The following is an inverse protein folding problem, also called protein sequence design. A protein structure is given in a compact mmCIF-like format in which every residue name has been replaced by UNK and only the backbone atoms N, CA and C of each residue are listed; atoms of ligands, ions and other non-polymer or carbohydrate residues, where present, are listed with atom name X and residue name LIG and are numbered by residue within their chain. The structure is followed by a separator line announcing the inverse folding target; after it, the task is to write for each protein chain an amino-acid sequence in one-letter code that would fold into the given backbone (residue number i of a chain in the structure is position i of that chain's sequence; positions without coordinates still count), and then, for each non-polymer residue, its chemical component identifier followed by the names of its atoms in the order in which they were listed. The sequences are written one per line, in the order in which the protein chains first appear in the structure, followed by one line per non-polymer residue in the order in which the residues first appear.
data_IF_326747407719
#
_entry.id   IF_326747407719
#
_cell.length_a   1.000
_cell.length_b   1.000
_cell.length_c   1.000
_cell.angle_alpha   90.00
_cell.angle_beta   90.00
_cell.angle_gamma   90.00
#
_symmetry.space_group_name_H-M   'P 1'
#
loop_
_entity.id
_entity.type
_entity.pdbx_description
1 polymer ?
#
# COMPACT_ATOMS: atom_id res chain seq x y z
N UNK A 1 -10.63 24.72 22.05
CA UNK A 1 -10.91 24.29 20.81
C UNK A 1 -10.72 22.70 20.75
N UNK A 2 -12.21 22.23 20.91
CA UNK A 2 -12.40 20.42 20.56
C UNK A 2 -11.41 20.15 18.90
N UNK A 3 -10.39 19.06 19.22
CA UNK A 3 -9.46 18.63 18.14
C UNK A 3 -10.44 18.37 17.11
N UNK A 4 -10.06 18.07 15.82
CA UNK A 4 -10.75 17.64 14.53
C UNK A 4 -10.21 16.87 13.84
N UNK A 5 -11.20 15.98 13.45
CA UNK A 5 -10.83 14.60 12.73
C UNK A 5 -10.06 14.95 11.30
N UNK A 6 -9.21 14.91 10.60
CA UNK A 6 -8.16 14.90 9.38
C UNK A 6 -8.14 13.59 9.28
N UNK A 7 -8.23 13.37 7.91
CA UNK A 7 -8.15 12.45 6.74
C UNK A 7 -6.95 12.57 6.23
N UNK A 8 -5.91 12.10 6.38
CA UNK A 8 -4.55 12.29 5.83
C UNK A 8 -4.54 12.19 4.40
N UNK A 9 -3.98 12.82 4.03
CA UNK A 9 -3.22 12.70 2.15
C UNK A 9 -2.43 11.32 2.09
N UNK A 10 -2.59 10.44 2.38
CA UNK A 10 -2.06 9.36 2.35
C UNK A 10 -2.56 8.14 1.36
N UNK A 11 -2.20 6.86 1.63
CA UNK A 11 -2.75 5.53 1.01
C UNK A 11 -3.45 5.58 -0.28
N UNK A 12 -2.64 6.53 -1.15
CA UNK A 12 -3.08 6.92 -2.78
C UNK A 12 -3.44 5.70 -3.95
N UNK A 13 -4.37 6.06 -4.56
CA UNK A 13 -4.74 5.36 -5.56
C UNK A 13 -3.16 5.42 -6.67
N UNK A 14 -3.02 4.16 -7.15
CA UNK A 14 -2.14 4.34 -8.19
C UNK A 14 -2.59 4.90 -9.43
N UNK A 15 -1.51 5.29 -10.54
CA UNK A 15 -1.76 6.07 -11.61
C UNK A 15 -3.18 5.25 -12.62
N UNK A 16 -4.10 6.00 -13.14
CA UNK A 16 -5.18 5.08 -13.71
C UNK A 16 -4.90 4.73 -15.10
N UNK A 17 -4.77 5.85 -15.99
CA UNK A 17 -4.34 6.39 -17.29
C UNK A 17 -3.07 6.11 -17.74
N UNK A 18 -2.71 4.59 -17.46
CA UNK A 18 -1.38 4.18 -18.31
C UNK A 18 -1.41 4.17 -19.32
N UNK A 19 -2.33 4.86 -20.40
CA UNK A 19 -2.01 4.92 -21.55
C UNK A 19 -1.03 6.22 -21.78
N UNK A 20 -1.30 7.31 -20.78
CA UNK A 20 -0.80 8.85 -20.67
C UNK A 20 0.91 8.47 -20.37
N UNK A 21 1.69 7.61 -20.14
CA UNK A 21 2.76 7.09 -20.15
C UNK A 21 3.52 6.74 -21.37
N UNK A 22 4.29 8.10 -21.98
CA UNK A 22 4.71 8.20 -23.09
C UNK A 22 6.28 7.22 -23.23
N UNK A 23 6.53 6.92 -22.36
CA UNK A 23 7.96 5.83 -22.05
C UNK A 23 7.33 4.22 -22.02
N UNK A 24 7.44 3.43 -23.47
CA UNK A 24 6.64 2.71 -23.27
C UNK A 24 7.50 1.46 -22.17
N UNK A 25 8.50 1.23 -21.41
CA UNK A 25 8.93 0.39 -20.82
C UNK A 25 8.06 0.57 -19.30
N UNK A 26 8.00 2.35 -19.13
CA UNK A 26 7.21 2.47 -17.35
C UNK A 26 5.74 1.97 -18.10
N UNK A 27 5.33 2.26 -19.13
CA UNK A 27 3.85 1.98 -19.42
C UNK A 27 3.60 0.33 -19.26
N UNK A 28 4.59 -0.48 -19.49
CA UNK A 28 4.67 -1.84 -19.27
C UNK A 28 4.89 -2.45 -18.25
N UNK A 29 5.50 -1.63 -17.04
CA UNK A 29 5.57 -1.74 -15.66
C UNK A 29 4.23 -0.95 -14.85
N UNK A 30 3.57 0.23 -15.12
CA UNK A 30 2.68 0.24 -15.00
C UNK A 30 1.43 -0.63 -15.13
N UNK A 31 1.17 -1.14 -16.20
CA UNK A 31 0.26 -1.92 -16.67
C UNK A 31 -0.07 -3.79 -16.20
N UNK A 32 1.37 -3.82 -15.98
CA UNK A 32 2.09 -5.05 -14.89
C UNK A 32 1.42 -4.82 -13.49
N UNK A 33 1.71 -3.83 -12.65
CA UNK A 33 1.23 -3.41 -11.31
C UNK A 33 -0.16 -3.59 -11.31
N UNK A 34 -0.73 -2.85 -12.44
CA UNK A 34 -2.41 -2.21 -11.82
C UNK A 34 -3.52 -3.96 -12.75
N UNK A 35 -3.19 -4.55 -13.20
CA UNK A 35 -3.81 -5.80 -13.97
C UNK A 35 -3.16 -7.14 -13.56
N UNK A 36 -1.97 -7.39 -13.26
CA UNK A 36 -1.30 -8.23 -12.80
C UNK A 36 -0.42 -8.61 -11.58
N UNK A 37 -0.34 -7.64 -10.61
CA UNK A 37 0.36 -7.83 -9.81
C UNK A 37 -0.70 -8.42 -8.39
N UNK A 38 -0.04 -9.21 -7.51
CA UNK A 38 -0.92 -9.77 -6.65
C UNK A 38 -1.33 -8.75 -5.77
N UNK A 39 -0.88 -7.44 -5.84
CA UNK A 39 -1.80 -6.14 -5.16
C UNK A 39 -2.64 -5.24 -6.35
N UNK A 40 -2.80 -5.98 -7.52
CA UNK A 40 -3.35 -4.82 -8.64
C UNK A 40 -4.77 -3.94 -7.75
N UNK A 41 -5.48 -4.92 -7.38
CA UNK A 41 -6.76 -4.15 -7.20
C UNK A 41 -6.07 -3.18 -5.99
N UNK A 42 -5.57 -3.33 -4.90
CA UNK A 42 -5.33 -2.59 -3.95
C UNK A 42 -4.80 -1.69 -4.49
N UNK A 43 -3.84 -1.12 -5.78
CA UNK A 43 -3.26 -0.27 -6.37
C UNK A 43 -3.79 0.74 -7.05
N UNK A 44 -5.04 -0.56 -7.97
CA UNK A 44 -5.61 0.92 -8.76
C UNK A 44 -7.05 1.18 -8.23
N UNK A 45 -7.62 0.46 -7.03
CA UNK A 45 -9.51 0.34 -6.89
C UNK A 45 -9.12 1.83 -5.44
N UNK A 46 -9.91 2.70 -6.70
CA UNK A 46 -10.51 4.06 -5.54
C UNK A 46 -11.56 3.88 -4.69
N UNK A 47 -11.79 4.86 -3.96
CA UNK A 47 -13.10 4.81 -3.02
C UNK A 47 -13.27 6.07 -2.49
N UNK A 48 -14.56 6.66 -2.34
CA UNK A 48 -15.62 7.71 -1.95
C UNK A 48 -15.14 7.66 -0.55
N UNK A 49 -14.43 8.69 0.29
CA UNK A 49 -13.93 8.80 2.00
C UNK A 49 -15.11 8.85 2.28
N UNK A 50 -16.22 8.57 3.03
CA UNK A 50 -16.92 9.24 3.98
C UNK A 50 -16.64 9.54 5.55
N UNK A 51 -16.22 10.37 5.67
CA UNK A 51 -15.45 11.38 6.52
C UNK A 51 -15.98 10.60 8.19
N UNK A 52 -17.78 10.67 7.92
CA UNK A 52 -18.19 10.54 9.71
C UNK A 52 -17.84 9.16 9.89
N UNK A 53 -18.28 8.25 8.60
CA UNK A 53 -17.77 6.76 8.61
C UNK A 53 -16.33 6.20 9.14
N UNK A 54 -15.37 7.21 8.76
CA UNK A 54 -14.53 6.55 8.81
C UNK A 54 -14.08 6.87 10.47
N UNK A 55 -14.57 8.23 10.96
CA UNK A 55 -14.91 8.98 12.11
C UNK A 55 -15.40 7.96 13.06
N UNK A 56 -16.18 7.22 13.02
CA UNK A 56 -16.70 6.30 13.65
C UNK A 56 -16.18 4.97 13.69
N UNK A 57 -15.38 4.48 12.78
CA UNK A 57 -14.45 3.34 12.66
C UNK A 57 -13.22 4.11 13.44
N UNK A 58 -12.58 4.82 13.08
CA UNK A 58 -11.57 5.38 14.17
C UNK A 58 -11.35 5.87 15.31
N UNK A 59 -12.57 6.21 15.83
CA UNK A 59 -12.81 6.34 17.05
C UNK A 59 -13.55 5.60 18.42
N UNK A 60 -13.60 4.20 17.90
CA UNK A 60 -13.87 3.30 18.02
C UNK A 60 -12.93 1.71 18.18
N UNK A 61 -12.12 1.48 16.92
CA UNK A 61 -11.29 1.14 16.59
C UNK A 61 -10.51 0.05 17.72
N UNK A 62 -10.31 -0.95 18.07
CA UNK A 62 -9.41 -1.70 18.85
C UNK A 62 -8.60 -2.71 18.48
N UNK A 63 -7.44 -2.36 19.24
CA UNK A 63 -6.81 -4.18 18.34
C UNK A 63 -7.77 -5.43 19.27
N UNK A 64 -7.52 -6.63 18.15
CA UNK A 64 -7.92 -7.79 18.80
C UNK A 64 -6.88 -8.84 18.57
N UNK A 65 -5.69 -8.70 18.27
CA UNK A 65 -5.00 -9.75 17.60
C UNK A 65 -4.68 -10.82 18.86
N UNK A 66 -5.06 -11.91 17.97
CA UNK A 66 -4.88 -13.09 18.91
C UNK A 66 -4.23 -14.21 18.11
N UNK A 67 -3.43 -15.07 19.46
CA UNK A 67 -3.08 -16.22 18.31
C UNK A 67 -2.08 -16.31 16.73
N UNK A 68 -1.77 -14.84 16.75
CA UNK A 68 -0.85 -14.86 15.85
C UNK A 68 -1.86 -14.33 14.45
N UNK A 69 -2.93 -13.89 14.94
CA UNK A 69 -3.94 -13.59 14.17
C UNK A 69 -4.37 -12.29 13.73
N UNK A 70 -3.62 -11.17 13.06
CA UNK A 70 -3.43 -9.90 13.82
C UNK A 70 -5.19 -9.73 12.94
N UNK A 71 -5.80 -8.70 13.73
CA UNK A 71 -7.12 -8.15 14.01
C UNK A 71 -7.34 -6.91 14.66
N UNK A 72 -8.63 -6.25 13.86
CA UNK A 72 -9.02 -4.72 14.99
C UNK A 72 -10.42 -5.00 14.60
N UNK A 73 -10.98 -4.36 15.93
CA UNK A 73 -12.77 -4.21 16.19
C UNK A 73 -13.07 -3.27 16.23
N UNK A 74 -14.20 -2.81 15.55
CA UNK A 74 -14.75 -1.79 15.61
C UNK A 74 -16.43 -1.40 15.95
N UNK A 75 -16.88 -0.27 16.30
CA UNK A 75 -18.31 -0.42 16.57
C UNK A 75 -18.84 0.41 15.65
N UNK A 76 -19.97 -0.12 14.95
CA UNK A 76 -20.93 0.45 14.16
C UNK A 76 -21.87 1.15 15.06
N UNK A 77 -22.83 2.45 13.92
CA UNK A 77 -24.16 2.76 15.09
C UNK A 77 -25.42 1.61 14.95
N UNK A 78 -25.54 1.89 15.72
CA UNK A 78 -26.87 0.67 16.51
C UNK A 78 -25.92 0.07 17.31
N UNK A 79 -24.42 0.04 17.82
CA UNK A 79 -24.24 -0.84 18.63
C UNK A 79 -23.31 -2.25 17.83
N UNK A 80 -23.84 -2.41 16.99
CA UNK A 80 -22.97 -3.93 16.40
C UNK A 80 -21.53 -3.77 16.66
N UNK A 81 -20.69 -4.88 16.92
CA UNK A 81 -18.71 -4.48 16.84
C UNK A 81 -18.95 -5.77 15.21
N UNK A 82 -17.98 -5.17 15.19
CA UNK A 82 -17.03 -5.51 14.13
C UNK A 82 -15.88 -5.94 13.97
N UNK A 83 -15.07 -7.56 13.48
CA UNK A 83 -13.82 -7.77 14.08
C UNK A 83 -13.47 -7.78 13.13
N UNK A 84 -12.76 -7.48 12.18
CA UNK A 84 -11.45 -7.59 10.75
C UNK A 84 -10.47 -7.97 11.01
N UNK A 85 -10.33 -9.23 10.24
CA UNK A 85 -9.34 -10.57 10.09
C UNK A 85 -8.04 -9.69 9.14
N UNK A 86 -6.72 -10.56 9.06
CA UNK A 86 -5.94 -10.41 8.26
C UNK A 86 -7.25 -11.17 6.94
N UNK A 87 -7.62 -12.59 7.24
CA UNK A 87 -8.35 -13.06 6.49
C UNK A 87 -9.16 -12.15 5.32
N UNK A 88 -10.09 -11.75 6.38
CA UNK A 88 -11.34 -10.60 5.92
C UNK A 88 -10.43 -9.58 5.16
N UNK A 89 -9.43 -9.04 5.88
CA UNK A 89 -8.87 -7.49 4.40
C UNK A 89 -7.86 -8.66 3.29
N UNK A 90 -7.54 -9.55 3.52
CA UNK A 90 -6.81 -9.93 2.28
C UNK A 90 -8.36 -10.27 1.18
N UNK A 91 -9.55 -10.82 1.25
CA UNK A 91 -10.36 -11.00 0.73
C UNK A 91 -10.92 -9.47 0.16
N UNK A 92 -11.46 -8.68 1.27
CA UNK A 92 -11.66 -7.29 0.95
C UNK A 92 -10.73 -6.33 -0.07
N UNK A 93 -9.67 -6.40 0.03
CA UNK A 93 -8.38 -5.85 -0.57
C UNK A 93 -7.76 -6.88 -1.91
N UNK A 94 -8.29 -8.34 -1.91
CA UNK A 94 -8.00 -9.33 -3.10
C UNK A 94 -6.77 -9.40 -3.20
N UNK A 95 -5.90 -9.68 -1.85
CA UNK A 95 -4.37 -10.39 -1.54
C UNK A 95 -4.79 -11.80 -1.69
N UNK A 96 -3.57 -12.79 -1.87
CA UNK A 96 -3.86 -14.14 -1.38
C UNK A 96 -4.47 -14.44 -0.51
N UNK A 97 -5.28 -15.38 -0.45
CA UNK A 97 -5.93 -15.87 0.54
C UNK A 97 -5.81 -17.70 1.04
N UNK A 98 -4.80 -18.20 0.08
CA UNK A 98 -4.48 -19.61 -0.07
C UNK A 98 -2.88 -19.46 -0.67
N UNK A 99 -2.17 -20.76 -0.15
CA UNK A 99 -1.10 -21.27 -0.52
C UNK A 99 -0.15 -19.85 0.27
N UNK A 100 -0.40 -19.69 1.14
CA UNK A 100 0.33 -18.76 2.27
C UNK A 100 1.52 -18.95 2.38
N UNK A 101 2.81 -18.47 2.15
CA UNK A 101 3.65 -19.00 2.89
C UNK A 101 4.73 -18.07 3.91
N UNK A 102 5.60 -18.35 4.86
CA UNK A 102 6.04 -17.65 5.54
C UNK A 102 6.75 -16.02 4.95
N UNK A 103 6.22 -14.69 5.26
CA UNK A 103 7.16 -13.79 5.48
C UNK A 103 8.58 -13.75 4.68
N UNK A 104 8.95 -12.94 4.30
CA UNK A 104 10.29 -13.51 3.85
C UNK A 104 11.52 -12.49 4.95
N UNK A 105 12.18 -13.30 5.24
CA UNK A 105 13.01 -12.86 6.14
C UNK A 105 13.93 -12.12 5.37
N UNK A 106 14.85 -11.47 6.45
CA UNK A 106 15.87 -10.41 6.60
C UNK A 106 16.87 -10.74 5.27
N UNK A 107 17.07 -11.95 5.15
CA UNK A 107 18.45 -12.78 4.46
C UNK A 107 18.06 -12.92 2.79
N UNK A 108 16.59 -12.99 3.05
CA UNK A 108 16.34 -13.04 1.47
C UNK A 108 15.52 -11.63 0.70
N UNK A 109 15.05 -10.86 1.66
CA UNK A 109 15.08 -9.20 1.59
C UNK A 109 16.33 -8.70 0.54
N UNK A 110 17.51 -9.32 1.69
CA UNK A 110 18.81 -8.78 1.01
C UNK A 110 19.68 -8.97 -0.02
N UNK A 111 19.06 -10.57 -0.41
CA UNK A 111 19.61 -11.12 -1.51
C UNK A 111 18.86 -10.51 -2.68
N UNK A 112 17.75 -10.68 -2.77
CA UNK A 112 16.65 -9.57 -3.49
C UNK A 112 17.20 -8.46 -4.21
N UNK A 113 17.24 -7.33 -3.08
CA UNK A 113 18.19 -5.78 -3.38
C UNK A 113 19.13 -6.22 -3.82
N UNK A 114 20.43 -7.35 -3.28
CA UNK A 114 21.47 -7.73 -3.99
C UNK A 114 21.10 -8.14 -5.93
N UNK A 115 20.00 -9.19 -5.88
CA UNK A 115 19.55 -9.85 -7.46
C UNK A 115 19.36 -8.36 -8.16
N UNK A 116 18.75 -7.59 -7.93
CA UNK A 116 18.21 -6.33 -8.66
C UNK A 116 19.44 -5.42 -9.02
N UNK A 117 20.23 -5.52 -8.75
CA UNK A 117 21.75 -4.50 -8.92
C UNK A 117 21.06 -3.58 -7.99
N UNK A 118 21.19 -3.26 -6.27
CA UNK A 118 20.80 -2.07 -5.98
C UNK A 118 21.88 -1.88 -5.47
N UNK A 119 22.77 -0.61 -5.39
CA UNK A 119 23.91 0.23 -5.31
C UNK A 119 24.11 0.48 -4.04
N UNK A 120 23.18 0.61 -2.97
CA UNK A 120 23.45 1.19 -1.60
C UNK A 120 25.06 -0.01 -1.05
N UNK A 121 26.11 0.56 -0.45
CA UNK A 121 27.06 0.15 -0.01
C UNK A 121 26.50 -0.57 1.66
N UNK A 122 26.76 -1.30 1.87
CA UNK A 122 25.98 -2.22 3.42
C UNK A 122 24.55 -1.57 4.02
N UNK A 123 24.07 -2.28 3.25
CA UNK A 123 22.85 -1.66 3.42
C UNK A 123 21.81 -2.43 4.92
N UNK A 124 21.60 -1.80 5.72
CA UNK A 124 20.77 -2.69 6.73
C UNK A 124 18.97 -2.56 6.56
N UNK A 125 18.67 -3.47 6.21
CA UNK A 125 17.28 -3.94 6.32
C UNK A 125 16.18 -2.99 6.52
N UNK A 126 16.57 -2.26 7.50
CA UNK A 126 14.99 -1.20 7.79
C UNK A 126 15.76 -0.16 6.79
N UNK A 127 15.82 0.72 6.25
CA UNK A 127 16.29 1.79 5.43
C UNK A 127 17.31 1.52 4.15
N UNK A 128 16.12 1.04 2.96
CA UNK A 128 16.83 1.05 2.12
C UNK A 128 16.41 2.60 0.89
N UNK A 129 17.43 3.46 -0.05
CA UNK A 129 16.96 4.40 -0.56
C UNK A 129 16.58 4.33 -1.52
N UNK A 130 15.78 4.53 -2.33
CA UNK A 130 14.96 3.58 -3.45
C UNK A 130 16.43 4.67 -4.85
N UNK A 131 16.77 5.98 -4.57
CA UNK A 131 17.69 6.31 -5.44
C UNK A 131 18.70 5.74 -6.07
N UNK A 132 19.25 4.27 -4.86
CA UNK A 132 20.38 3.33 -5.54
C UNK A 132 19.88 2.13 -5.97
N UNK A 133 17.92 2.37 -6.97
CA UNK A 133 17.68 1.33 -7.40
C UNK A 133 17.69 1.94 -9.16
N UNK A 134 17.26 0.54 -10.03
CA UNK A 134 17.32 1.26 -11.19
C UNK A 134 16.12 2.18 -11.18
N UNK A 135 16.34 2.77 -12.60
CA UNK A 135 15.30 3.74 -13.18
C UNK A 135 13.29 2.99 -12.82
N UNK A 136 13.47 1.62 -13.54
CA UNK A 136 12.14 0.87 -13.11
C UNK A 136 12.45 0.47 -11.47
N UNK A 137 13.14 -0.47 -11.27
CA UNK A 137 13.26 -0.55 -9.70
C UNK A 137 12.71 0.47 -8.90
N UNK A 138 12.88 2.13 -8.63
CA UNK A 138 12.37 3.37 -8.09
C UNK A 138 11.20 3.48 -8.67
N UNK A 139 10.53 3.44 -10.01
CA UNK A 139 9.50 3.60 -10.00
C UNK A 139 9.11 2.38 -9.45
N UNK A 140 9.03 1.23 -9.41
CA UNK A 140 8.22 0.10 -9.12
C UNK A 140 7.55 0.73 -7.19
N UNK A 141 9.04 0.48 -6.72
CA UNK A 141 8.95 1.12 -5.60
C UNK A 141 8.32 2.52 -5.04
N UNK A 142 8.80 3.41 -5.44
CA UNK A 142 7.47 4.60 -5.52
C UNK A 142 6.48 4.71 -5.39
N UNK A 143 5.73 3.82 -6.47
CA UNK A 143 4.01 3.21 -6.97
C UNK A 143 3.27 2.80 -5.14
N UNK A 144 4.33 1.70 -4.80
CA UNK A 144 4.06 0.89 -4.06
C UNK A 144 4.14 1.81 -2.55
N UNK A 145 5.16 2.47 -2.14
CA UNK A 145 5.34 3.68 -1.19
C UNK A 145 3.91 4.85 -1.17
N UNK A 146 3.24 5.35 -2.25
CA UNK A 146 2.58 6.17 -2.28
C UNK A 146 1.28 5.33 -1.88
N UNK A 147 0.96 4.18 -2.67
CA UNK A 147 -0.25 3.20 -1.76
C UNK A 147 0.09 2.74 -0.44
N UNK A 148 1.07 2.18 -0.25
CA UNK A 148 1.44 1.73 0.95
C UNK A 148 1.70 2.52 2.24
N UNK A 149 1.56 3.30 1.95
CA UNK A 149 2.82 4.83 3.19
C UNK A 149 1.32 5.18 3.90
N UNK A 150 1.57 5.05 5.36
CA UNK A 150 1.04 6.30 6.18
C UNK A 150 1.82 7.47 6.47
N UNK A 151 2.97 7.42 5.70
CA UNK A 151 4.05 8.52 5.86
C UNK A 151 3.57 10.01 4.94
N UNK A 152 3.43 11.15 5.11
CA UNK A 152 3.25 12.24 4.68
C UNK A 152 4.70 12.88 3.82
N UNK A 153 5.41 12.57 4.46
CA UNK A 153 6.61 13.45 4.08
C UNK A 153 7.67 12.05 3.69
N UNK A 154 9.20 12.38 2.99
CA UNK A 154 9.64 12.17 2.93
C UNK A 154 10.19 10.58 2.59
N UNK A 155 9.05 10.18 1.71
CA UNK A 155 9.39 8.94 0.76
C UNK A 155 10.57 8.47 -0.19
N UNK A 156 11.73 8.85 0.34
CA UNK A 156 13.01 8.40 -0.34
C UNK A 156 13.55 7.19 0.35
N UNK A 157 12.69 6.60 1.46
CA UNK A 157 13.23 5.43 2.17
C UNK A 157 12.35 4.28 1.66
N UNK A 158 12.50 2.68 1.66
CA UNK A 158 11.84 2.28 1.42
C UNK A 158 11.74 1.28 3.02
N UNK A 159 10.81 1.27 3.61
CA UNK A 159 10.74 0.63 4.64
C UNK A 159 10.64 -0.86 4.36
N UNK A 160 11.08 -2.08 5.37
CA UNK A 160 10.79 -3.34 5.80
C UNK A 160 9.28 -3.56 5.12
N UNK A 161 8.63 -2.98 5.57
CA UNK A 161 6.87 -3.19 5.24
C UNK A 161 6.45 -3.47 3.48
N UNK A 162 7.16 -2.23 3.19
CA UNK A 162 7.40 -2.38 1.41
C UNK A 162 8.67 -3.01 0.89
N UNK A 163 9.22 -3.18 1.53
CA UNK A 163 11.18 -3.84 1.07
C UNK A 163 9.63 -5.11 0.61
N UNK A 164 9.11 -5.43 1.61
CA UNK A 164 8.44 -7.27 1.72
C UNK A 164 7.13 -7.39 0.69
N UNK A 165 6.19 -5.89 0.61
CA UNK A 165 5.41 -6.49 -0.46
C UNK A 165 6.20 -6.14 -1.85
N UNK A 166 7.08 -5.33 -1.92
CA UNK A 166 7.79 -5.50 -3.52
C UNK A 166 8.59 -6.58 -3.31
N UNK A 167 9.17 -7.53 -2.41
CA UNK A 167 9.78 -9.03 -2.83
C UNK A 167 8.69 -9.92 -3.22
N UNK A 168 7.62 -10.03 -2.23
CA UNK A 168 6.23 -10.47 -2.82
C UNK A 168 5.87 -10.46 -4.51
N UNK A 169 5.46 -9.30 -4.50
CA UNK A 169 5.12 -8.65 -6.24
C UNK A 169 6.08 -9.40 -7.20
N UNK A 170 7.73 -8.88 -7.13
CA UNK A 170 8.80 -9.55 -7.42
C UNK A 170 8.70 -10.81 -7.72
N UNK A 171 8.64 -11.74 -7.08
CA UNK A 171 8.66 -13.18 -6.99
C UNK A 171 7.30 -13.82 -7.40
N UNK A 172 6.43 -13.41 -6.97
CA UNK A 172 4.81 -13.90 -7.08
C UNK A 172 4.70 -14.70 -5.81
N UNK A 173 5.05 -14.17 -4.60
CA UNK A 173 4.80 -15.39 -3.60
C UNK A 173 3.65 -14.97 -2.85
N UNK A 174 3.19 -15.97 -2.51
CA UNK A 174 1.66 -15.48 -1.65
C UNK A 174 1.92 -15.98 -0.25
N UNK A 175 1.90 -14.60 0.36
CA UNK A 175 1.80 -13.99 2.11
C UNK A 175 0.66 -13.89 2.36
N UNK A 176 0.91 -13.65 3.79
CA UNK A 176 0.07 -12.92 4.75
C UNK A 176 -0.18 -11.75 4.26
N UNK A 177 -0.43 -10.74 3.49
CA UNK A 177 -0.25 -9.19 2.88
C UNK A 177 -1.40 -8.65 4.32
N UNK A 178 -2.75 -9.37 4.11
CA UNK A 178 -3.26 -8.84 5.49
C UNK A 178 -2.98 -8.21 6.65
N UNK A 179 -1.70 -9.29 6.94
CA UNK A 179 -1.97 -9.45 8.08
C UNK A 179 -0.59 -8.16 8.41
N UNK A 180 0.36 -7.91 7.26
CA UNK A 180 1.50 -6.69 7.45
C UNK A 180 0.48 -5.50 6.86
N UNK A 181 -0.32 -5.30 6.51
CA UNK A 181 -1.60 -4.41 6.64
C UNK A 181 -1.73 -3.99 7.94
N UNK A 182 -2.63 -5.22 8.53
CA UNK A 182 -3.45 -4.95 9.69
C UNK A 182 -2.54 -4.45 10.94
N UNK A 183 -1.37 -5.18 10.99
CA UNK A 183 -0.30 -4.35 11.96
C UNK A 183 -0.07 -2.99 11.78
N UNK A 184 0.37 -2.68 10.50
CA UNK A 184 0.81 -1.27 9.83
C UNK A 184 -0.33 -0.34 10.41
N UNK A 185 -1.87 -0.66 10.18
CA UNK A 185 -2.89 0.07 10.23
C UNK A 185 -3.15 0.46 11.87
N UNK A 186 -3.17 -0.91 12.70
CA UNK A 186 -3.08 -0.67 14.30
C UNK A 186 -1.75 0.42 14.73
N UNK A 187 -0.76 0.06 14.28
CA UNK A 187 0.50 0.63 14.71
C UNK A 187 0.28 2.85 14.59
N UNK A 188 -0.06 2.50 13.32
CA UNK A 188 -0.65 4.29 12.90
C UNK A 188 -2.09 4.73 13.81
N UNK A 189 -2.95 4.11 14.02
CA UNK A 189 -4.15 4.12 14.91
C UNK A 189 -3.29 4.67 16.35
N UNK A 190 -2.51 4.02 17.00
CA UNK A 190 -2.31 4.01 18.26
C UNK A 190 -3.51 3.70 18.98
N UNK A 191 -3.00 3.79 20.59
CA UNK A 191 -4.02 3.28 21.49
C UNK A 191 -5.57 4.54 21.37
N UNK A 192 -6.35 3.50 21.82
CA UNK A 192 -8.09 4.33 21.37
C UNK A 192 -7.88 5.60 22.70
N UNK A 193 -7.32 5.83 23.74
CA UNK A 193 -7.48 6.85 24.72
C UNK A 193 -6.75 8.32 24.07
N UNK A 194 -5.54 8.13 23.11
CA UNK A 194 -5.22 8.96 22.08
C UNK A 194 -6.08 9.30 20.80
N UNK A 195 -6.81 8.65 20.55
CA UNK A 195 -7.97 9.41 19.40
C UNK A 195 -9.29 9.81 20.16
N UNK A 196 -9.54 9.67 21.22
CA UNK A 196 -10.67 10.27 22.00
C UNK A 196 -10.43 11.25 23.20
N UNK A 197 -9.12 11.64 23.05
CA UNK A 197 -9.15 12.82 23.61
C UNK A 197 -9.47 13.99 22.67
N UNK A 198 -8.81 15.63 23.22
CA UNK A 198 -9.17 16.61 23.04
C UNK A 198 -8.10 17.70 21.90
N UNK A 199 -7.70 16.72 21.34
CA UNK A 199 -6.53 16.65 20.06
C UNK A 199 -7.04 16.24 18.79
N UNK A 200 -5.77 16.97 17.42
CA UNK A 200 -6.43 16.71 16.41
C UNK A 200 -6.37 14.63 16.11
N UNK A 201 -7.32 14.12 15.50
CA UNK A 201 -6.75 12.57 15.37
C UNK A 201 -6.47 12.71 13.51
N UNK A 202 -5.50 11.99 13.31
CA UNK A 202 -5.18 12.11 12.36
C UNK A 202 -5.41 10.53 11.49
N UNK A 203 -6.32 10.39 10.34
CA UNK A 203 -6.84 8.91 10.06
C UNK A 203 -5.74 8.66 9.11
N UNK A 204 -4.95 7.73 9.37
CA UNK A 204 -4.11 6.85 8.70
C UNK A 204 -4.58 5.60 7.52
N UNK A 205 -4.43 5.21 6.22
CA UNK A 205 -4.99 4.63 5.18
C UNK A 205 -6.30 4.30 5.12
N UNK A 206 -6.68 5.96 5.03
CA UNK A 206 -8.33 6.39 4.82
C UNK A 206 -8.57 5.62 3.74
N UNK A 207 -8.29 5.28 2.51
CA UNK A 207 -8.44 4.19 1.26
C UNK A 207 -9.21 3.25 1.77
N UNK A 208 -7.78 2.12 2.27
CA UNK A 208 -8.48 0.62 2.87
C UNK A 208 -9.15 0.71 4.36
N UNK A 209 -9.15 1.77 5.10
CA UNK A 209 -10.62 1.93 5.87
C UNK A 209 -11.90 2.00 5.15
N UNK A 210 -11.89 2.45 4.46
CA UNK A 210 -13.06 2.91 3.50
C UNK A 210 -13.35 1.44 2.63
N UNK A 211 -12.40 0.97 1.92
CA UNK A 211 -12.86 -0.52 1.22
C UNK A 211 -13.46 -1.60 1.87
N UNK A 212 -12.93 -1.21 3.63
CA UNK A 212 -13.11 -2.65 4.35
C UNK A 212 -15.06 -1.78 4.86
N UNK A 213 -15.43 -0.59 5.43
CA UNK A 213 -16.36 -0.01 5.50
C UNK A 213 -17.51 -0.73 4.52
N UNK A 214 -16.95 -0.35 3.42
CA UNK A 214 -18.05 -0.50 1.72
C UNK A 214 -18.28 -1.97 2.25
N UNK A 215 -17.41 -3.09 2.91
CA UNK A 215 -17.74 -4.20 2.43
C UNK A 215 -18.64 -5.13 3.43
N UNK A 216 -18.29 -4.03 4.80
CA UNK A 216 -18.75 -4.90 5.93
C UNK A 216 -20.15 -3.88 6.61
N UNK A 217 -20.26 -3.36 5.93
CA UNK A 217 -21.91 -2.34 6.11
C UNK A 217 -22.81 -2.62 5.63
N UNK A 218 -23.80 -3.33 6.28
CA UNK A 218 -25.13 -3.31 5.29
C UNK A 218 -25.67 -1.71 4.88
N UNK A 219 -26.68 -2.24 4.26
CA UNK A 219 -27.32 -0.91 3.94
C UNK A 219 -28.13 0.44 4.46
N UNK A 220 -28.09 -0.57 5.77
CA UNK A 220 -29.30 0.64 6.54
C UNK A 220 -28.24 1.18 7.37
N UNK A 221 -26.78 0.46 7.79
CA UNK A 221 -25.76 1.21 8.63
C UNK A 221 -25.14 2.26 7.68
N UNK A 222 -25.28 2.07 6.30
CA UNK A 222 -24.78 3.13 5.33
C UNK A 222 -25.49 3.89 5.50
N UNK A 223 -27.40 4.02 5.23
CA UNK A 223 -27.98 4.95 5.51
C UNK A 223 -28.34 5.89 6.77
N UNK A 224 -27.47 5.48 7.79
CA UNK A 224 -27.72 6.53 8.91
C UNK A 224 -26.61 7.12 8.92
N UNK A 225 -25.79 7.33 7.76
CA UNK A 225 -24.12 8.11 7.42
C UNK A 225 -24.88 8.92 6.33
N UNK A 226 -26.60 9.30 5.73
CA UNK A 226 -26.73 9.75 4.80
C UNK A 226 -26.81 11.35 4.57
N UNK A 227 -26.13 11.73 3.44
CA UNK A 227 -26.17 13.24 3.73
C UNK A 227 -24.68 13.92 4.06
N UNK A 228 -23.60 13.18 4.03
CA UNK A 228 -22.46 13.05 4.83
C UNK A 228 -21.16 14.25 3.66
N UNK A 229 -20.15 14.53 4.28
CA UNK A 229 -18.97 14.91 3.86
C UNK A 229 -18.30 13.90 3.43
N UNK A 230 -18.28 13.94 2.29
CA UNK A 230 -17.37 12.69 1.21
C UNK A 230 -16.19 13.96 0.36
N UNK A 231 -15.46 12.74 0.24
CA UNK A 231 -13.99 13.07 -0.41
C UNK A 231 -13.41 12.12 -1.36
N UNK A 232 -12.56 12.93 -2.13
CA UNK A 232 -12.16 11.82 -3.36
C UNK A 232 -11.16 11.04 -2.87
N UNK A 233 -10.75 9.95 -2.89
CA UNK A 233 -9.40 9.44 -2.33
C UNK A 233 -7.81 10.27 -3.51
N UNK A 234 -6.95 10.04 -2.68
CA UNK A 234 -5.56 10.91 -3.33
C UNK A 234 -5.28 9.82 -4.37
N UNK A 235 -5.17 10.65 -5.30
CA UNK A 235 -4.38 9.98 -6.67
C UNK A 235 -3.16 10.15 -6.87
N UNK A 236 -1.97 9.19 -7.58
CA UNK A 236 -0.56 9.53 -7.74
C UNK A 236 -1.23 10.32 -9.05
N UNK A 237 -0.28 11.58 -9.15
CA UNK A 237 -0.05 12.27 -10.18
C UNK A 237 1.06 12.21 -11.50
N UNK A 238 0.44 12.09 -12.56
CA UNK A 238 1.20 11.73 -14.16
C UNK A 238 2.42 12.23 -13.93
N UNK A 239 2.99 13.40 -13.40
CA UNK A 239 4.16 14.04 -13.68
C UNK A 239 5.38 13.88 -12.67
N UNK A 240 4.44 13.34 -11.71
CA UNK A 240 5.50 12.28 -10.91
C UNK A 240 6.56 11.40 -11.66
N UNK A 241 5.47 10.44 -12.23
CA UNK A 241 6.49 9.32 -13.50
C UNK A 241 7.20 10.30 -14.24
N UNK A 242 6.88 11.40 -14.80
CA UNK A 242 7.72 12.05 -15.80
C UNK A 242 8.94 12.50 -15.16
N UNK A 243 8.95 13.15 -13.70
CA UNK A 243 9.86 13.13 -12.98
C UNK A 243 11.02 12.30 -12.43
N UNK A 244 10.00 10.83 -12.23
CA UNK A 244 11.32 9.92 -11.88
C UNK A 244 11.79 9.30 -13.35
N UNK A 245 11.14 9.17 -14.61
CA UNK A 245 12.03 8.93 -15.63
C UNK A 245 13.25 10.10 -16.20
N UNK A 246 13.35 11.35 -15.88
CA UNK A 246 14.25 12.15 -16.14
C UNK A 246 15.00 11.62 -15.15
N UNK A 247 15.01 11.84 -13.88
CA UNK A 247 16.13 11.33 -12.56
C UNK A 247 16.71 10.10 -13.17
N UNK A 248 18.11 9.95 -13.59
CA UNK A 248 18.59 8.85 -13.63
C UNK A 248 19.53 8.61 -12.36
N UNK A 249 19.43 7.80 -11.48
CA UNK A 249 20.76 8.10 -10.49
C UNK A 249 21.77 7.12 -10.91
N UNK A 250 21.53 6.27 -11.80
CA UNK A 250 22.40 5.38 -11.73
C UNK A 250 22.46 5.05 -13.61
N UNK A 251 23.28 5.83 -14.28
CA UNK A 251 23.56 5.79 -15.58
C UNK A 251 24.43 4.53 -15.96
N UNK A 252 24.00 3.27 -16.62
CA UNK A 252 25.03 2.24 -16.99
C UNK A 252 24.50 0.78 -16.01
N UNK A 253 23.68 1.13 -15.43
CA UNK A 253 23.66 0.02 -14.35
C UNK A 253 22.35 -1.17 -14.95
N UNK A 254 22.42 -2.51 -15.46
CA UNK A 254 20.83 -2.84 -16.14
C UNK A 254 20.08 -3.05 -15.35
N UNK A 255 19.09 -3.03 -15.95
CA UNK A 255 18.19 -3.59 -14.70
C UNK A 255 18.28 -5.19 -15.19
N UNK A 256 17.97 -5.75 -13.62
CA UNK A 256 17.90 -7.33 -13.81
C UNK A 256 16.27 -7.33 -12.87
N UNK A 257 15.58 -8.30 -13.49
CA UNK A 257 14.21 -8.70 -12.89
C UNK A 257 14.48 -10.26 -12.51
N UNK A 258 13.85 -10.34 -11.61
CA UNK A 258 13.65 -11.82 -11.12
C UNK A 258 13.37 -12.52 -11.77
N UNK A 259 12.90 -13.91 -11.78
CA UNK A 259 12.58 -15.00 -12.87
C UNK A 259 11.31 -14.86 -13.08
N UNK A 260 10.16 -14.78 -12.28
CA UNK A 260 9.23 -14.23 -12.35
C UNK A 260 8.62 -13.16 -13.38
N UNK A 261 9.35 -11.91 -12.76
CA UNK A 261 9.25 -10.76 -13.51
C UNK A 261 9.46 -11.00 -15.27
N UNK A 262 10.74 -12.02 -15.39
CA UNK A 262 11.05 -12.34 -16.75
C UNK A 262 9.94 -13.00 -17.68
N UNK A 263 9.20 -13.31 -17.04
CA UNK A 263 7.94 -14.09 -17.76
C UNK A 263 6.57 -12.99 -17.87
N UNK A 264 6.60 -12.11 -17.38
CA UNK A 264 6.09 -10.48 -17.88
C UNK A 264 6.71 -9.56 -18.57
N UNK A 265 5.53 -9.33 -19.69
CA UNK A 265 6.07 -8.27 -20.97
C UNK A 265 6.58 -6.77 -20.19
N UNK A 266 7.54 -6.74 -19.29
CA UNK A 266 7.63 -5.62 -18.28
C UNK A 266 9.55 -4.50 -19.40
N UNK A 267 9.33 -5.27 -20.19
CA UNK A 267 10.60 -4.67 -21.35
C UNK A 267 9.84 -4.96 -22.87
N UNK A 268 10.31 -3.67 -23.05
CA UNK A 268 10.03 -3.86 -24.87
C UNK A 268 11.64 -3.60 -25.36
N UNK A 269 11.84 -4.81 -26.28
CA UNK A 269 13.34 -5.11 -26.57
C UNK A 269 14.21 -5.50 -25.33
N UNK A 270 15.03 -6.41 -25.71
CA UNK A 270 16.21 -6.59 -24.74
C UNK A 270 17.51 -5.81 -24.97
N UNK A 271 18.34 -5.66 -23.72
CA UNK A 271 19.98 -4.38 -23.81
C UNK A 271 20.47 -4.80 -24.96
N UNK A 272 20.67 -4.66 -26.09
CA UNK A 272 21.31 -4.66 -27.56
C UNK A 272 20.88 -5.35 -28.35
N UNK A 273 20.36 -4.78 -29.78
CA UNK A 273 20.78 -5.11 -30.38
C UNK A 273 20.79 -3.58 -31.71
#
# INVERSE_FOLDING_TARGET
MAGEFIVTKTNHVSFQNVQSITNLQFRAWAQFLNTRSLVAYTLSNPAVLCIDQLTALYTSATDTSENNISSFSFVVPGGRIIRVTEHDLNRILHFPIENLVPDPNTEEIHAFFTLIRSQQPNFFVGEFLKHYLTKPGNFFFHTLIHVFTAKLTNLHGIPLFHQKIGFVIANNRHINIGNLVIDQIILCMGPLEDRTCMDDVLCFYPRFLQLILNDVLTAEERDIFEGEETMDCMKMKSNAITALIKKNHLPGVPTVLTEYLRTVPLQLLPPGE
#
